data_IF_665615847016
#
_entry.id   IF_665615847016
#
_cell.length_a   1.000
_cell.length_b   1.000
_cell.length_c   1.000
_cell.angle_alpha   90.00
_cell.angle_beta   90.00
_cell.angle_gamma   90.00
#
_symmetry.space_group_name_H-M   'P 1'
#
loop_
_entity.id
_entity.type
_entity.pdbx_description
1 polymer ?
#
# COMPACT_ATOMS: atom_id res chain seq x y z
N UNK A 1 -1.86 11.73 25.39
CA UNK A 1 -1.04 10.46 25.47
C UNK A 1 -1.91 9.29 24.36
N UNK A 2 -1.20 8.96 23.32
CA UNK A 2 -1.34 8.58 22.18
C UNK A 2 -1.94 6.93 22.10
N UNK A 3 -3.40 6.48 22.04
CA UNK A 3 -3.62 5.43 22.16
C UNK A 3 -3.45 4.18 21.01
N UNK A 4 -3.09 3.29 21.78
CA UNK A 4 -3.06 1.88 20.67
C UNK A 4 -4.36 1.69 19.79
N UNK A 5 -4.27 1.57 18.74
CA UNK A 5 -5.31 1.12 17.09
C UNK A 5 -6.06 2.37 17.46
N UNK A 6 -5.65 3.85 17.59
CA UNK A 6 -5.92 4.95 16.72
C UNK A 6 -5.16 5.51 15.80
N UNK A 7 -5.82 6.45 14.56
CA UNK A 7 -5.18 6.76 13.89
C UNK A 7 -5.14 8.54 14.24
N UNK A 8 -3.80 9.03 13.93
CA UNK A 8 -3.72 10.09 14.44
C UNK A 8 -2.61 10.70 12.81
N UNK A 9 -3.65 12.48 12.60
CA UNK A 9 -2.81 12.87 12.02
C UNK A 9 -1.73 13.54 12.62
N UNK A 10 -0.27 13.71 12.37
CA UNK A 10 0.87 14.53 12.81
C UNK A 10 0.87 15.47 11.81
N UNK A 11 0.99 16.68 13.17
CA UNK A 11 1.54 18.18 11.88
C UNK A 11 2.78 19.09 12.26
N UNK A 12 2.94 19.29 11.35
CA UNK A 12 4.55 19.44 11.72
C UNK A 12 5.46 19.11 12.04
N UNK A 13 5.92 17.88 11.92
CA UNK A 13 6.87 16.89 12.37
C UNK A 13 7.99 16.61 11.17
N UNK A 14 9.34 16.47 11.85
CA UNK A 14 10.18 16.31 10.70
C UNK A 14 10.11 14.68 10.59
N UNK A 15 10.28 14.16 9.59
CA UNK A 15 11.31 12.46 9.28
C UNK A 15 12.37 12.59 9.34
N UNK A 16 13.66 11.60 9.85
CA UNK A 16 14.44 11.51 9.26
C UNK A 16 14.86 10.47 9.47
N UNK A 17 15.84 9.55 8.20
CA UNK A 17 16.03 8.55 8.27
C UNK A 17 17.61 8.10 9.02
N UNK A 18 17.93 7.25 9.28
CA UNK A 18 19.04 7.25 10.17
C UNK A 18 19.09 5.13 10.06
N UNK A 19 20.23 4.80 10.04
CA UNK A 19 20.72 3.33 8.89
C UNK A 19 19.13 2.31 8.79
N UNK A 20 18.80 3.00 7.63
CA UNK A 20 17.48 2.74 7.10
C UNK A 20 15.95 2.74 8.18
N UNK A 21 16.03 3.48 9.63
CA UNK A 21 15.12 3.42 10.43
C UNK A 21 14.50 4.56 10.74
N UNK A 22 13.20 4.94 10.25
CA UNK A 22 12.43 6.64 10.15
C UNK A 22 11.95 7.10 11.78
N UNK A 23 12.92 8.31 11.77
CA UNK A 23 12.57 8.77 13.12
C UNK A 23 11.70 9.92 13.01
N UNK A 24 10.62 10.05 14.05
CA UNK A 24 10.05 11.45 14.01
C UNK A 24 10.70 12.42 14.99
N UNK A 25 10.34 13.20 14.85
CA UNK A 25 10.70 14.57 15.58
C UNK A 25 10.04 15.94 15.42
N UNK A 26 9.53 15.75 16.76
CA UNK A 26 8.65 17.33 16.75
C UNK A 26 9.60 18.58 16.75
N UNK A 27 8.41 19.72 15.86
CA UNK A 27 8.90 20.66 15.92
C UNK A 27 8.04 21.88 17.01
N UNK A 28 8.13 23.16 16.77
CA UNK A 28 7.83 23.93 17.84
C UNK A 28 6.15 24.28 17.01
N UNK A 29 5.42 24.33 17.78
CA UNK A 29 3.90 24.23 16.91
C UNK A 29 3.30 22.52 16.28
N UNK A 30 4.15 21.84 16.44
CA UNK A 30 3.63 20.39 16.21
C UNK A 30 2.81 19.73 17.20
N UNK A 31 1.66 19.65 16.80
CA UNK A 31 0.70 18.63 17.13
C UNK A 31 -0.08 17.24 16.29
N UNK A 32 -0.87 16.35 16.94
CA UNK A 32 -1.19 15.23 17.27
C UNK A 32 -2.41 15.55 17.24
N UNK A 33 -2.91 14.70 15.78
CA UNK A 33 -5.26 15.14 15.97
C UNK A 33 -5.64 13.83 15.83
N UNK A 34 -6.53 13.32 16.88
CA UNK A 34 -6.86 12.13 16.54
C UNK A 34 -7.83 12.46 15.77
N UNK A 35 -7.61 11.32 14.67
CA UNK A 35 -8.69 10.97 13.75
C UNK A 35 -9.92 10.14 14.06
N UNK A 36 -11.48 10.90 14.21
CA UNK A 36 -11.99 10.15 14.18
C UNK A 36 -13.18 9.07 13.60
N UNK A 37 -13.01 9.48 12.35
CA UNK A 37 -13.68 9.07 11.26
C UNK A 37 -12.91 7.68 10.36
N UNK A 38 -11.97 6.85 11.48
CA UNK A 38 -11.61 5.86 10.68
C UNK A 38 -11.97 4.75 11.61
N UNK A 39 -12.18 3.65 10.75
CA UNK A 39 -12.91 2.11 11.15
C UNK A 39 -11.45 1.95 12.25
N UNK A 40 -11.37 1.33 13.35
CA UNK A 40 -10.84 0.91 14.43
C UNK A 40 -9.58 -0.21 13.72
N UNK A 41 -8.52 0.43 13.52
CA UNK A 41 -7.24 -0.96 13.29
C UNK A 41 -6.84 -2.00 14.51
N UNK A 42 -7.36 -2.80 14.48
CA UNK A 42 -7.14 -4.14 14.92
C UNK A 42 -5.41 -4.45 14.65
N UNK A 43 -4.51 -4.27 15.51
CA UNK A 43 -2.95 -4.26 15.72
C UNK A 43 -3.23 -5.65 16.64
N UNK A 44 -2.85 -6.18 16.04
CA UNK A 44 -1.96 -7.99 16.45
C UNK A 44 -1.24 -7.46 17.12
N UNK A 45 -1.46 -7.88 18.58
CA UNK A 45 -0.37 -7.45 19.70
C UNK A 45 1.01 -8.18 18.80
N UNK A 46 2.02 -7.03 19.10
CA UNK A 46 3.47 -7.97 18.56
C UNK A 46 3.65 -8.87 19.68
N UNK A 47 3.76 -10.51 19.49
CA UNK A 47 4.55 -11.38 20.06
C UNK A 47 6.08 -11.53 19.03
N UNK A 48 7.16 -11.08 19.63
CA UNK A 48 8.40 -11.11 18.90
C UNK A 48 8.39 -13.19 18.68
N UNK A 49 9.25 -13.35 17.81
CA UNK A 49 9.09 -14.92 17.12
C UNK A 49 8.08 -15.58 17.02
N UNK A 50 6.99 -14.88 15.36
CA UNK A 50 6.50 -15.95 13.99
C UNK A 50 6.49 -15.23 13.12
N UNK A 51 7.67 -14.87 12.21
CA UNK A 51 7.11 -14.67 10.70
C UNK A 51 6.55 -16.27 9.94
N UNK A 52 5.86 -16.86 10.24
CA UNK A 52 5.18 -18.30 9.53
C UNK A 52 3.53 -17.76 10.15
N UNK A 53 2.54 -17.75 8.42
CA UNK A 53 1.68 -17.01 8.18
C UNK A 53 0.65 -16.73 8.50
N UNK A 54 1.07 -15.49 8.32
CA UNK A 54 -1.05 -14.29 7.89
C UNK A 54 -1.57 -15.06 6.98
N UNK A 55 -1.76 -15.45 6.79
CA UNK A 55 -2.50 -16.09 5.88
C UNK A 55 -4.59 -16.45 5.91
N UNK A 56 -4.79 -16.39 7.44
CA UNK A 56 -6.34 -17.55 7.52
C UNK A 56 -7.24 -16.76 7.97
N UNK A 57 -6.93 -15.14 8.62
CA UNK A 57 -8.40 -15.13 9.66
C UNK A 57 -8.83 -13.67 9.24
N UNK A 58 -8.13 -12.68 8.27
CA UNK A 58 -8.79 -11.51 7.94
C UNK A 58 -9.90 -11.16 7.04
N UNK A 59 -11.22 -10.99 7.40
CA UNK A 59 -12.12 -11.08 5.79
C UNK A 59 -11.66 -10.02 5.15
N UNK A 60 -11.88 -10.91 3.73
CA UNK A 60 -11.33 -10.45 2.64
C UNK A 60 -12.71 -9.46 2.12
N UNK A 61 -12.73 -8.14 1.85
CA UNK A 61 -14.12 -7.28 1.66
C UNK A 61 -13.89 -6.75 0.83
N UNK A 62 -15.18 -6.43 -0.15
CA UNK A 62 -15.61 -6.08 -1.31
C UNK A 62 -15.58 -4.68 -1.83
N UNK A 63 -14.60 -3.45 -2.24
CA UNK A 63 -15.27 -2.38 -2.33
C UNK A 63 -15.51 -1.88 -3.75
N UNK A 64 -16.06 -0.77 -3.78
CA UNK A 64 -16.33 -0.71 -5.23
C UNK A 64 -16.43 1.25 -5.70
N UNK A 65 -15.81 1.70 -6.75
CA UNK A 65 -16.12 3.13 -6.01
C UNK A 65 -15.04 3.88 -7.52
N UNK A 66 -14.20 5.31 -7.54
CA UNK A 66 -13.44 5.67 -8.38
C UNK A 66 -12.18 6.26 -7.53
N UNK A 67 -10.96 5.95 -7.61
CA UNK A 67 -9.81 6.24 -7.22
C UNK A 67 -10.42 8.13 -7.26
N UNK A 68 -10.47 8.69 -5.99
CA UNK A 68 -9.95 10.22 -6.20
C UNK A 68 -9.16 11.05 -5.63
N UNK A 69 -7.85 9.76 -5.24
CA UNK A 69 -6.44 10.59 -4.93
C UNK A 69 -5.86 9.95 -4.85
N UNK A 70 -4.44 10.11 -4.98
CA UNK A 70 -2.82 9.20 -4.49
C UNK A 70 -2.67 9.85 -3.74
N UNK A 71 -1.83 8.81 -2.83
CA UNK A 71 -1.66 9.53 -1.50
C UNK A 71 -0.14 9.92 -1.22
N UNK A 72 0.61 8.31 -1.77
CA UNK A 72 1.41 8.15 -2.44
C UNK A 72 2.11 6.84 -3.00
N UNK A 73 2.89 7.26 -4.12
CA UNK A 73 3.74 6.56 -4.62
C UNK A 73 4.91 6.01 -4.15
N UNK A 74 5.42 4.76 -3.71
CA UNK A 74 6.89 4.09 -3.71
C UNK A 74 7.15 3.24 -4.24
N UNK A 75 8.71 3.18 -4.66
CA UNK A 75 9.89 2.39 -5.66
C UNK A 75 10.16 1.28 -4.32
N UNK A 76 9.77 0.25 -4.68
CA UNK A 76 10.53 -1.07 -4.20
C UNK A 76 10.70 -2.42 -4.94
N UNK A 77 11.40 -3.05 -4.20
CA UNK A 77 12.43 -3.92 -4.98
C UNK A 77 11.84 -5.31 -4.72
N UNK A 78 11.85 -6.46 -5.78
CA UNK A 78 10.87 -7.81 -5.83
C UNK A 78 11.86 -8.47 -6.23
N UNK A 79 11.79 -9.35 -5.67
CA UNK A 79 12.83 -11.39 -6.22
C UNK A 79 12.34 -11.73 -7.81
N UNK A 80 13.45 -11.40 -8.45
CA UNK A 80 13.17 -12.16 -10.20
C UNK A 80 11.85 -12.94 -10.24
N UNK A 81 11.84 -14.33 -8.95
CA UNK A 81 11.81 -15.41 -9.37
C UNK A 81 10.46 -16.02 -8.96
N UNK A 82 10.38 -14.98 -7.59
CA UNK A 82 8.79 -15.21 -6.97
C UNK A 82 8.19 -14.29 -6.41
N UNK A 83 8.43 -12.75 -6.82
CA UNK A 83 7.87 -11.61 -6.86
C UNK A 83 7.64 -11.08 -5.27
N UNK A 84 8.12 -11.90 -4.75
CA UNK A 84 8.57 -11.86 -2.92
C UNK A 84 9.10 -10.30 -2.73
N UNK A 85 9.24 -10.16 -1.41
CA UNK A 85 10.03 -8.91 -1.03
C UNK A 85 11.42 -9.36 -0.84
N UNK A 86 12.48 -8.38 -1.33
CA UNK A 86 13.55 -8.62 -1.07
C UNK A 86 14.38 -8.23 0.26
N UNK A 87 15.47 -8.19 0.95
CA UNK A 87 16.53 -7.18 1.86
C UNK A 87 17.47 -7.47 1.28
N UNK A 88 18.01 -6.05 1.36
CA UNK A 88 19.30 -5.53 0.72
C UNK A 88 20.75 -6.41 1.85
N UNK A 89 21.24 -7.58 1.34
CA UNK A 89 22.59 -8.05 1.75
C UNK A 89 23.72 -7.15 1.57
N UNK A 90 23.86 -6.70 0.53
CA UNK A 90 25.15 -5.38 -0.06
C UNK A 90 24.52 -4.78 -0.88
N UNK A 91 25.25 -3.43 -0.95
CA UNK A 91 25.18 -2.42 -2.39
C UNK A 91 24.93 -3.54 -3.49
N UNK A 92 25.12 -4.69 -3.77
CA UNK A 92 24.94 -5.89 -4.74
C UNK A 92 24.20 -7.02 -5.05
N UNK A 93 24.26 -7.58 -3.63
CA UNK A 93 23.11 -8.69 -3.54
C UNK A 93 21.78 -8.41 -2.48
N UNK A 94 20.91 -8.93 -2.64
CA UNK A 94 19.77 -9.13 -2.11
C UNK A 94 19.25 -10.43 -1.79
N UNK A 95 18.46 -10.43 -0.65
CA UNK A 95 17.79 -11.90 -0.65
C UNK A 95 16.63 -11.81 -0.18
N UNK A 96 15.57 -12.66 -0.90
CA UNK A 96 14.53 -12.75 -1.11
C UNK A 96 13.91 -13.25 0.01
N UNK A 97 12.89 -12.90 1.30
CA UNK A 97 12.61 -13.34 2.35
C UNK A 97 11.55 -14.60 1.52
N UNK A 98 10.83 -14.17 0.76
CA UNK A 98 10.08 -16.15 0.69
C UNK A 98 10.62 -17.15 0.09
N UNK A 99 11.75 -17.27 -1.14
CA UNK A 99 11.84 -18.11 -1.48
C UNK A 99 13.73 -18.23 -0.51
N UNK A 100 13.88 -17.20 0.12
CA UNK A 100 15.69 -17.31 0.30
C UNK A 100 16.79 -17.35 -0.86
N UNK A 101 16.45 -17.03 -1.62
CA UNK A 101 17.32 -16.81 -3.26
C UNK A 101 18.19 -15.89 -3.44
N UNK A 102 19.48 -15.65 -3.28
CA UNK A 102 20.20 -14.36 -3.04
C UNK A 102 20.87 -13.76 -4.26
N UNK A 103 19.54 -13.21 -4.81
CA UNK A 103 19.78 -12.68 -6.65
C UNK A 103 20.67 -11.40 -6.58
N UNK A 104 21.25 -10.71 -7.66
CA UNK A 104 21.67 -9.13 -7.59
C UNK A 104 20.90 -8.69 -7.50
N UNK A 105 21.19 -7.56 -6.90
CA UNK A 105 19.68 -6.39 -7.14
C UNK A 105 19.59 -5.70 -8.33
N UNK A 106 20.62 -5.82 -9.48
CA UNK A 106 20.52 -5.40 -10.45
C UNK A 106 19.73 -6.65 -11.40
N UNK A 107 19.26 -7.51 -10.86
CA UNK A 107 18.10 -8.36 -11.65
C UNK A 107 17.28 -8.84 -11.04
N UNK A 108 17.13 -7.59 -9.42
CA UNK A 108 15.36 -7.59 -9.14
C UNK A 108 14.58 -7.07 -9.82
N UNK A 109 13.49 -7.28 -9.60
CA UNK A 109 12.22 -6.44 -10.78
C UNK A 109 12.34 -4.82 -9.68
N UNK A 110 12.47 -4.02 -10.76
CA UNK A 110 12.11 -2.70 -10.15
C UNK A 110 10.14 -2.54 -10.07
N UNK A 111 9.80 -2.35 -8.97
CA UNK A 111 8.30 -2.36 -8.72
C UNK A 111 7.62 -0.98 -7.79
N UNK A 112 6.66 -0.59 -8.14
CA UNK A 112 6.03 0.62 -7.30
C UNK A 112 4.71 0.04 -6.80
N UNK A 113 4.63 0.58 -5.71
CA UNK A 113 3.42 0.45 -5.05
C UNK A 113 2.91 2.18 -4.61
N UNK A 114 1.21 1.76 -4.80
CA UNK A 114 0.81 3.25 -4.40
C UNK A 114 -0.32 3.47 -3.66
N UNK A 115 -0.84 4.20 -2.44
CA UNK A 115 -1.89 4.23 -1.43
C UNK A 115 -2.63 5.08 -2.51
N UNK A 116 -3.70 4.91 -2.44
CA UNK A 116 -4.73 5.54 -3.42
C UNK A 116 -6.38 5.59 -2.30
N UNK A 117 -6.66 6.68 -2.61
CA UNK A 117 -8.54 6.72 -1.92
C UNK A 117 -9.28 6.14 -2.68
N UNK A 118 -10.10 4.76 -2.70
CA UNK A 118 -11.10 4.56 -3.45
C UNK A 118 -12.59 5.69 -2.62
N UNK A 119 -13.13 6.04 -3.69
CA UNK A 119 -14.88 6.91 -3.42
C UNK A 119 -16.07 5.83 -3.98
N UNK A 120 -16.97 5.63 -3.10
CA UNK A 120 -18.24 5.70 -3.28
C UNK A 120 -18.76 6.49 -2.47
N UNK A 121 -19.86 7.25 -3.06
CA UNK A 121 -21.03 8.13 -2.77
C UNK A 121 -20.38 8.83 -1.49
N UNK A 122 -20.67 8.29 -0.04
CA UNK A 122 -20.67 8.77 1.17
C UNK A 122 -18.81 7.76 1.99
N UNK A 123 -18.87 6.67 1.30
CA UNK A 123 -17.55 6.18 1.51
C UNK A 123 -16.75 6.13 0.89
N UNK A 124 -15.57 5.86 1.68
CA UNK A 124 -14.14 6.26 1.43
C UNK A 124 -13.12 5.15 2.35
N UNK A 125 -12.40 4.45 1.04
CA UNK A 125 -11.22 3.22 1.44
C UNK A 125 -9.78 3.82 1.12
N UNK A 126 -8.72 3.59 2.13
CA UNK A 126 -7.63 4.08 1.88
C UNK A 126 -6.92 2.77 1.36
N UNK A 127 -6.33 2.41 0.21
CA UNK A 127 -5.88 0.57 -0.41
C UNK A 127 -4.89 1.53 -0.83
N UNK A 128 -4.07 0.22 -0.91
CA UNK A 128 -2.47 0.15 -0.67
C UNK A 128 -2.44 -1.06 -1.80
N UNK A 129 -2.09 -0.45 -3.45
CA UNK A 129 -2.01 -1.31 -4.14
C UNK A 129 -0.36 -1.41 -4.96
N UNK A 130 -0.19 -2.61 -4.91
CA UNK A 130 1.23 -2.98 -5.74
C UNK A 130 1.03 -3.58 -7.02
N UNK A 131 2.42 -3.48 -7.67
CA UNK A 131 2.45 -3.32 -9.22
C UNK A 131 1.42 -4.26 -10.21
N UNK A 132 0.90 -5.38 -9.70
CA UNK A 132 0.00 -6.20 -10.44
C UNK A 132 -1.14 -5.59 -10.59
N UNK A 133 -1.79 -5.61 -9.67
CA UNK A 133 -3.30 -4.32 -9.36
C UNK A 133 -3.20 -3.37 -9.75
N UNK A 134 -1.88 -2.23 -10.08
CA UNK A 134 -1.52 -1.03 -10.67
C UNK A 134 -1.94 -1.44 -11.85
N UNK A 135 -1.37 -2.31 -12.65
CA UNK A 135 -1.24 -2.35 -13.70
C UNK A 135 -2.51 -3.15 -14.35
N UNK A 136 -3.33 -3.76 -13.71
CA UNK A 136 -4.43 -4.40 -13.51
C UNK A 136 -5.70 -3.13 -14.10
N UNK A 137 -5.23 -2.28 -12.92
CA UNK A 137 -6.19 -0.57 -13.01
C UNK A 137 -6.13 -0.08 -14.11
N UNK A 138 -4.69 0.17 -14.69
CA UNK A 138 -4.26 0.77 -15.49
C UNK A 138 -4.63 0.65 -17.07
N UNK A 139 -4.90 -0.75 -17.05
CA UNK A 139 -4.68 -1.54 -18.41
C UNK A 139 -5.28 -0.98 -19.81
N UNK A 140 -6.11 0.01 -19.64
CA UNK A 140 -6.68 0.46 -20.97
C UNK A 140 -6.73 2.08 -20.50
N UNK A 141 -6.13 2.73 -20.17
CA UNK A 141 -5.72 3.89 -19.92
C UNK A 141 -4.57 4.15 -20.65
N UNK A 142 -4.68 5.44 -21.47
CA UNK A 142 -2.99 5.85 -21.37
C UNK A 142 -3.04 7.51 -21.35
N UNK A 143 -2.05 7.65 -20.68
CA UNK A 143 -1.84 9.08 -19.81
C UNK A 143 0.25 8.76 -19.58
N UNK A 144 0.56 10.00 -19.42
CA UNK A 144 1.66 10.21 -19.15
C UNK A 144 2.36 9.50 -18.13
N UNK A 145 1.72 9.89 -16.97
CA UNK A 145 2.42 9.51 -15.80
C UNK A 145 1.58 8.07 -15.47
N UNK A 146 2.03 7.80 -14.02
CA UNK A 146 1.40 6.42 -13.05
C UNK A 146 0.25 7.25 -12.29
N UNK A 147 0.30 8.40 -12.28
CA UNK A 147 -0.55 8.54 -11.23
C UNK A 147 -1.39 9.00 -12.09
N UNK A 148 -1.92 9.53 -13.41
CA UNK A 148 -2.61 10.48 -14.43
C UNK A 148 -3.61 9.07 -14.40
N UNK A 149 -2.48 7.70 -14.97
CA UNK A 149 -2.86 6.34 -15.22
C UNK A 149 -4.03 5.92 -13.86
N UNK A 150 -3.67 6.21 -12.98
CA UNK A 150 -4.59 5.87 -11.85
C UNK A 150 -5.50 6.69 -11.90
N UNK A 151 -5.70 7.86 -11.81
CA UNK A 151 -6.85 8.82 -11.27
C UNK A 151 -7.83 8.28 -12.56
N UNK A 152 -7.11 7.82 -13.48
CA UNK A 152 -8.29 8.17 -15.21
C UNK A 152 -8.71 6.73 -15.23
N UNK A 153 -8.54 5.87 -14.61
CA UNK A 153 -9.16 4.02 -14.72
C UNK A 153 -10.31 4.12 -14.51
N UNK A 154 -11.53 4.92 -13.97
CA UNK A 154 -13.16 4.83 -13.81
C UNK A 154 -13.13 4.36 -12.48
N UNK A 155 -14.16 3.76 -12.60
CA UNK A 155 -14.63 2.67 -11.35
C UNK A 155 -14.15 1.57 -11.51
N UNK A 156 -13.41 0.74 -10.48
CA UNK A 156 -13.69 0.17 -10.37
C UNK A 156 -13.74 -0.57 -9.28
N UNK A 157 -13.96 -1.89 -9.04
CA UNK A 157 -14.19 -3.49 -8.01
C UNK A 157 -12.75 -4.09 -7.34
N UNK A 158 -12.74 -3.82 -6.16
CA UNK A 158 -11.51 -4.45 -5.01
C UNK A 158 -11.65 -5.46 -4.60
N UNK A 159 -11.44 -6.06 -4.02
CA UNK A 159 -10.99 -7.16 -2.72
C UNK A 159 -9.64 -6.97 -2.28
N UNK A 160 -9.96 -6.90 -0.63
CA UNK A 160 -8.62 -6.18 -0.32
C UNK A 160 -8.50 -6.90 1.40
N UNK A 161 -7.40 -7.54 1.72
CA UNK A 161 -7.33 -7.34 3.10
C UNK A 161 -7.37 -6.50 4.13
N UNK A 162 -8.07 -6.89 5.39
CA UNK A 162 -8.69 -5.64 6.25
C UNK A 162 -7.62 -5.04 7.20
N UNK A 163 -6.60 -6.07 7.01
CA UNK A 163 -5.73 -6.06 8.29
C UNK A 163 -4.42 -5.00 7.72
N UNK A 164 -4.32 -4.60 6.55
CA UNK A 164 -3.16 -4.25 5.78
C UNK A 164 -3.71 -3.28 4.77
N UNK A 165 -5.07 -2.96 4.19
CA UNK A 165 -6.06 -2.21 3.22
C UNK A 165 -4.93 -2.49 1.94
N UNK A 166 -4.43 -3.96 1.67
CA UNK A 166 -4.17 -4.33 0.43
C UNK A 166 -4.96 -4.80 -0.23
N UNK A 167 -4.46 -4.30 -1.68
CA UNK A 167 -5.68 -5.02 -2.41
C UNK A 167 -4.89 -6.05 -2.81
N UNK A 168 -6.17 -7.40 -3.11
CA UNK A 168 -6.24 -8.62 -3.35
C UNK A 168 -6.15 -8.64 -5.14
N UNK A 169 -7.07 -8.43 -5.84
CA UNK A 169 -7.79 -8.83 -7.23
C UNK A 169 -8.67 -7.19 -7.33
N UNK A 170 -8.33 -7.04 -8.46
CA UNK A 170 -9.13 -5.99 -9.13
C UNK A 170 -10.01 -6.15 -10.27
N UNK A 171 -10.95 -5.74 -10.25
CA UNK A 171 -11.56 -5.70 -11.79
C UNK A 171 -12.27 -4.49 -11.62
N UNK A 172 -12.47 -4.56 -13.48
CA UNK A 172 -13.09 -3.26 -13.50
C UNK A 172 -14.14 -3.67 -14.24
N UNK A 173 -15.46 -2.23 -13.65
CA UNK A 173 -16.64 -2.19 -14.10
C UNK A 173 -16.77 -2.11 -15.16
N UNK A 174 -17.76 -2.73 -16.11
CA UNK A 174 -17.92 -2.38 -17.56
C UNK A 174 -18.68 -1.16 -17.74
N UNK A 175 -18.01 -0.17 -18.17
CA UNK A 175 -19.12 1.18 -18.76
C UNK A 175 -20.31 0.64 -19.42
N UNK A 176 -21.68 0.93 -18.63
CA UNK A 176 -22.50 0.91 -19.46
C UNK A 176 -22.46 1.24 -20.64
N UNK A 177 -22.22 0.71 -21.85
CA UNK A 177 -22.67 1.70 -23.55
C UNK A 177 -23.81 2.20 -23.54
N UNK A 178 -23.45 3.40 -23.56
CA UNK A 178 -25.09 4.37 -23.65
C UNK A 178 -24.77 4.26 -25.41
N UNK A 179 -26.14 3.26 -25.52
CA UNK A 179 -26.56 3.09 -27.24
C UNK A 179 -27.94 3.96 -27.15
#
# INVERSE_FOLDING_TARGET
MLEKGKCYKLVKVLVKQFEGIKYLSFCDGASVELLLDFLEIDLPEEDEDDEITVQATHPIIKAYGEIVSILSVTDYTSCMVCTGSVRHVSEVLARCIKCQATPKLSHCNSCKSAKILLSQESKKWYLTAYNEHMQDIISDVDGETLEENLLSSGEISVQYYTATNTIKTVSKVPSASSD
#
